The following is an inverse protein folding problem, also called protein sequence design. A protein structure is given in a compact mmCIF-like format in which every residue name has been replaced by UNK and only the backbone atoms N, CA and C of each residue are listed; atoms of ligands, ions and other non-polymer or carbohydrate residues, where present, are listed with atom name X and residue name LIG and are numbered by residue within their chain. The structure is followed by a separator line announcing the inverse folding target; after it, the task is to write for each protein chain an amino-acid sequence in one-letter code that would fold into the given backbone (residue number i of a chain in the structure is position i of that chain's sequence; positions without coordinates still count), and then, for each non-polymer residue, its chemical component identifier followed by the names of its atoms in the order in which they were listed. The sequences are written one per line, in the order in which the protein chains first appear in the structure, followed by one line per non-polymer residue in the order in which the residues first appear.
data_IF_408312610586
#
_entry.id   IF_408312610586
#
_cell.length_a   1.000
_cell.length_b   1.000
_cell.length_c   1.000
_cell.angle_alpha   90.00
_cell.angle_beta   90.00
_cell.angle_gamma   90.00
#
_symmetry.space_group_name_H-M   'P 1'
#
loop_
_entity.id
_entity.type
_entity.pdbx_description
1 polymer ?
#
# COMPACT_ATOMS: atom_id res chain seq x y z
N UNK A 1 22.35 -47.27 -5.37
CA UNK A 1 21.49 -45.96 -5.28
C UNK A 1 20.18 -45.60 -5.04
N UNK A 2 20.02 -44.74 -3.78
CA UNK A 2 18.67 -44.81 -3.95
C UNK A 2 17.91 -44.01 -4.50
N UNK A 3 16.34 -44.89 -5.07
CA UNK A 3 15.63 -43.88 -5.94
C UNK A 3 15.55 -42.34 -5.65
N UNK A 4 15.81 -41.31 -6.72
CA UNK A 4 15.51 -39.88 -5.97
C UNK A 4 14.31 -39.58 -6.19
N UNK A 5 13.77 -39.47 -5.08
CA UNK A 5 12.13 -39.08 -5.00
C UNK A 5 11.72 -37.71 -6.09
N UNK A 6 10.86 -38.44 -6.51
CA UNK A 6 10.17 -36.92 -7.81
C UNK A 6 8.79 -36.89 -7.62
N UNK A 7 8.81 -35.32 -6.86
CA UNK A 7 7.19 -34.75 -6.88
C UNK A 7 6.38 -34.05 -7.71
N UNK A 8 5.88 -34.13 -8.48
CA UNK A 8 5.46 -33.16 -9.41
C UNK A 8 4.11 -32.68 -8.89
N UNK A 9 3.81 -31.27 -8.75
CA UNK A 9 2.57 -30.09 -8.49
C UNK A 9 1.79 -29.88 -9.60
N UNK A 10 0.56 -30.46 -9.61
CA UNK A 10 -0.30 -30.07 -10.94
C UNK A 10 -1.21 -29.39 -10.86
N UNK A 11 -1.88 -29.51 -9.16
CA UNK A 11 -3.02 -28.51 -8.85
C UNK A 11 -2.43 -28.18 -7.70
N UNK A 12 -3.33 -27.22 -6.91
CA UNK A 12 -3.73 -26.40 -5.65
C UNK A 12 -3.60 -27.71 -4.92
N UNK A 13 -4.66 -29.12 -4.53
CA UNK A 13 -4.62 -30.15 -4.04
C UNK A 13 -3.33 -30.55 -3.63
N UNK A 14 -2.65 -31.17 -4.70
CA UNK A 14 -1.27 -31.65 -4.64
C UNK A 14 -0.15 -30.92 -3.73
N UNK A 15 -0.10 -29.77 -4.23
CA UNK A 15 0.35 -28.57 -3.30
C UNK A 15 0.57 -28.45 -2.00
N UNK A 16 -0.41 -28.88 -1.69
CA UNK A 16 -1.33 -28.63 -0.06
C UNK A 16 -1.01 -30.10 0.57
N UNK A 17 -0.93 -31.22 -0.28
CA UNK A 17 -0.65 -32.39 0.16
C UNK A 17 1.18 -32.84 0.85
N UNK A 18 1.15 -31.88 -0.68
CA UNK A 18 3.22 -31.61 -0.76
C UNK A 18 3.48 -31.03 0.68
N UNK A 19 3.31 -29.67 0.37
CA UNK A 19 3.69 -29.12 1.95
C UNK A 19 3.18 -29.51 3.13
N UNK A 20 1.94 -30.88 3.46
CA UNK A 20 1.79 -31.23 4.95
C UNK A 20 2.82 -32.28 4.81
N UNK A 21 3.39 -33.20 3.90
CA UNK A 21 4.21 -34.17 3.67
C UNK A 21 5.52 -33.70 3.85
N UNK A 22 6.01 -32.60 3.46
CA UNK A 22 7.08 -31.59 3.37
C UNK A 22 7.51 -30.71 5.27
N UNK A 23 6.01 -30.43 5.48
CA UNK A 23 6.27 -29.46 7.09
C UNK A 23 6.28 -30.73 8.74
N UNK A 24 5.84 -32.15 7.77
CA UNK A 24 5.80 -33.08 9.02
C UNK A 24 7.71 -34.29 8.92
N UNK A 25 7.97 -33.38 7.45
CA UNK A 25 9.63 -34.25 7.42
C UNK A 25 9.77 -35.47 6.33
N UNK A 26 8.55 -35.47 6.38
CA UNK A 26 8.18 -36.80 4.88
C UNK A 26 8.97 -36.45 3.65
N UNK A 27 9.31 -35.60 3.36
CA UNK A 27 9.82 -35.74 2.08
C UNK A 27 11.40 -35.33 2.04
N UNK A 28 12.25 -36.03 1.22
CA UNK A 28 13.54 -36.39 1.27
C UNK A 28 14.08 -34.76 1.11
N UNK A 29 15.38 -34.67 1.52
CA UNK A 29 16.04 -32.98 0.87
C UNK A 29 16.55 -33.41 -0.43
N UNK A 30 16.63 -34.85 -0.70
CA UNK A 30 17.43 -34.84 -2.23
C UNK A 30 15.84 -34.69 -3.35
N UNK A 31 14.72 -34.40 -2.62
CA UNK A 31 13.56 -34.99 -3.75
C UNK A 31 13.74 -33.65 -4.83
N UNK A 32 13.45 -34.54 -6.08
CA UNK A 32 13.32 -33.40 -7.13
C UNK A 32 12.12 -32.84 -7.24
N UNK A 33 11.32 -31.50 -7.21
CA UNK A 33 10.15 -30.84 -7.06
C UNK A 33 10.28 -30.58 -8.64
N UNK A 34 9.33 -30.70 -9.48
CA UNK A 34 8.54 -29.97 -10.37
C UNK A 34 6.66 -29.35 -10.74
N UNK A 35 6.59 -28.40 -11.31
CA UNK A 35 5.12 -27.70 -11.28
C UNK A 35 4.56 -27.73 -12.69
N UNK A 36 3.13 -27.87 -12.94
CA UNK A 36 2.98 -28.40 -14.18
C UNK A 36 1.40 -27.80 -14.10
N UNK A 37 1.62 -26.56 -14.63
CA UNK A 37 0.22 -25.65 -14.56
C UNK A 37 -0.19 -24.95 -13.27
N UNK A 38 0.70 -25.41 -12.33
CA UNK A 38 0.20 -24.77 -11.18
C UNK A 38 1.66 -24.50 -10.52
N UNK A 39 1.09 -23.00 -10.10
CA UNK A 39 0.34 -22.31 -9.81
C UNK A 39 0.60 -20.80 -10.87
N UNK A 40 -1.57 -20.94 -10.48
CA UNK A 40 -1.74 -19.70 -11.58
C UNK A 40 -1.99 -18.93 -10.46
N UNK A 41 -1.84 -17.66 -10.72
CA UNK A 41 -2.41 -16.33 -9.87
C UNK A 41 -3.43 -15.77 -10.38
N UNK A 42 -4.94 -15.69 -10.33
CA UNK A 42 -5.88 -15.27 -10.96
C UNK A 42 -6.78 -14.27 -9.88
N UNK A 43 -6.66 -12.87 -10.37
CA UNK A 43 -7.37 -12.08 -9.72
C UNK A 43 -8.44 -11.31 -10.91
N UNK A 44 -9.94 -11.22 -10.33
CA UNK A 44 -10.56 -10.99 -11.48
C UNK A 44 -11.78 -9.85 -10.46
N UNK A 45 -11.99 -8.34 -11.09
CA UNK A 45 -12.21 -7.36 -10.85
C UNK A 45 -13.56 -7.07 -11.60
N UNK A 46 -14.82 -7.34 -10.79
CA UNK A 46 -16.46 -6.97 -11.74
C UNK A 46 -16.92 -5.73 -10.84
N UNK A 47 -16.99 -5.17 -11.86
CA UNK A 47 -17.85 -4.02 -11.61
C UNK A 47 -18.20 -2.58 -12.85
N UNK A 48 -18.48 -1.65 -12.74
CA UNK A 48 -19.03 -0.91 -14.27
C UNK A 48 -18.15 -0.20 -14.84
N UNK A 49 -16.83 0.19 -14.00
CA UNK A 49 -15.76 1.09 -14.99
C UNK A 49 -15.02 -0.57 -15.78
N UNK A 50 -15.34 -1.44 -15.19
CA UNK A 50 -14.22 -2.74 -15.61
C UNK A 50 -15.10 -3.59 -16.96
N UNK A 51 -16.12 -2.67 -17.73
CA UNK A 51 -16.45 -3.00 -19.00
C UNK A 51 -15.92 -2.68 -19.74
N UNK A 52 -14.77 -3.92 -20.75
CA UNK A 52 -13.83 -3.27 -21.25
C UNK A 52 -12.87 -2.48 -21.37
N UNK A 53 -12.60 -2.32 -19.90
CA UNK A 53 -11.63 -0.80 -18.84
C UNK A 53 -10.58 -1.42 -18.30
N UNK A 54 -9.64 -1.01 -17.77
CA UNK A 54 -8.84 -1.10 -16.98
C UNK A 54 -8.85 0.32 -16.20
N UNK A 55 -9.50 0.53 -14.80
CA UNK A 55 -9.20 1.94 -14.27
C UNK A 55 -7.83 2.11 -13.52
N UNK A 56 -7.37 3.05 -14.04
CA UNK A 56 -6.16 3.77 -13.42
C UNK A 56 -5.91 3.32 -12.07
N UNK A 57 -6.89 3.38 -11.23
CA UNK A 57 -7.40 3.28 -9.30
C UNK A 57 -6.51 2.16 -9.25
N UNK A 58 -6.90 1.48 -9.66
CA UNK A 58 -6.50 -0.16 -9.51
C UNK A 58 -4.89 -0.25 -10.39
N UNK A 59 -4.51 -0.07 -10.74
CA UNK A 59 -3.07 -0.04 -11.24
C UNK A 59 -2.27 -0.12 -10.42
N UNK A 60 -1.78 0.99 -9.64
CA UNK A 60 -0.64 1.18 -8.60
C UNK A 60 -0.56 -0.28 -7.77
N UNK A 61 -1.34 -0.86 -7.24
CA UNK A 61 -1.33 -1.99 -6.19
C UNK A 61 -1.30 -3.46 -7.07
N UNK A 62 -1.33 -3.54 -8.17
CA UNK A 62 -1.52 -4.44 -9.39
C UNK A 62 0.13 -4.41 -9.66
N UNK A 63 0.80 -3.19 -10.02
CA UNK A 63 2.50 -2.85 -10.45
C UNK A 63 3.17 -3.06 -9.23
N UNK A 64 2.94 -2.55 -7.86
CA UNK A 64 3.37 -3.03 -6.69
C UNK A 64 3.27 -4.85 -6.83
N UNK A 65 2.25 -5.31 -6.57
CA UNK A 65 2.12 -6.83 -6.96
C UNK A 65 3.15 -7.32 -8.01
N UNK A 66 3.51 -7.11 -9.00
CA UNK A 66 4.39 -7.23 -9.78
C UNK A 66 5.58 -7.19 -9.60
N UNK A 67 6.08 -6.09 -9.00
CA UNK A 67 7.44 -6.09 -8.52
C UNK A 67 7.45 -7.54 -7.06
N UNK A 68 6.66 -7.12 -6.58
CA UNK A 68 6.88 -8.26 -5.45
C UNK A 68 6.99 -10.12 -5.93
N UNK A 69 6.52 -10.10 -6.79
CA UNK A 69 6.52 -11.40 -7.61
C UNK A 69 7.88 -11.28 -8.13
N UNK A 70 8.45 -9.71 -8.71
CA UNK A 70 9.99 -9.85 -8.86
C UNK A 70 11.09 -10.18 -7.90
N UNK A 71 10.62 -9.39 -6.46
CA UNK A 71 11.59 -9.55 -5.75
C UNK A 71 11.21 -10.81 -5.09
N UNK A 72 10.38 -11.56 -4.89
CA UNK A 72 10.07 -13.23 -4.43
C UNK A 72 11.31 -13.96 -5.53
N UNK A 73 10.74 -13.54 -6.81
CA UNK A 73 11.87 -14.43 -7.67
C UNK A 73 13.28 -14.17 -7.67
N UNK A 74 13.66 -13.54 -7.08
CA UNK A 74 15.13 -12.46 -7.33
C UNK A 74 15.30 -13.25 -6.18
N UNK A 75 14.98 -13.01 -4.50
CA UNK A 75 15.31 -13.92 -3.74
C UNK A 75 15.89 -15.06 -4.09
N UNK A 76 14.63 -15.83 -4.19
CA UNK A 76 14.68 -17.77 -4.40
C UNK A 76 15.48 -17.94 -5.24
N UNK A 77 15.89 -17.47 -6.60
CA UNK A 77 16.92 -17.98 -8.00
C UNK A 77 18.02 -17.00 -7.56
N UNK A 78 18.20 -15.85 -7.24
CA UNK A 78 19.45 -15.21 -7.19
C UNK A 78 20.06 -14.56 -5.60
N UNK A 79 19.26 -14.89 -4.93
CA UNK A 79 19.49 -14.63 -3.20
C UNK A 79 20.16 -13.27 -3.17
N UNK A 80 18.86 -12.84 -3.96
CA UNK A 80 18.69 -10.75 -3.49
C UNK A 80 17.78 -10.37 -4.16
N UNK A 81 17.20 -9.18 -3.31
CA UNK A 81 16.24 -8.52 -3.64
C UNK A 81 15.95 -7.52 -4.62
N UNK A 82 17.67 -7.61 -5.37
CA UNK A 82 17.53 -6.50 -6.79
C UNK A 82 16.79 -6.93 -7.97
N UNK A 83 15.90 -6.43 -7.92
CA UNK A 83 14.76 -6.48 -9.91
C UNK A 83 15.85 -6.75 -11.26
N UNK A 84 17.16 -5.98 -10.66
CA UNK A 84 18.01 -5.41 -11.90
C UNK A 84 18.44 -6.52 -12.53
N UNK A 85 19.06 -7.48 -11.69
CA UNK A 85 19.51 -9.19 -11.49
C UNK A 85 18.42 -9.90 -12.67
N UNK A 86 17.15 -9.27 -12.48
CA UNK A 86 16.20 -10.13 -13.71
C UNK A 86 16.77 -9.99 -15.18
N UNK A 87 16.72 -11.50 -16.09
CA UNK A 87 16.70 -11.47 -17.51
C UNK A 87 15.18 -11.21 -17.75
N UNK A 88 15.80 -11.21 -19.05
CA UNK A 88 14.32 -10.56 -20.34
C UNK A 88 13.22 -11.88 -19.28
N UNK A 89 13.75 -13.01 -19.90
CA UNK A 89 13.34 -14.50 -19.92
C UNK A 89 12.57 -14.70 -18.79
N UNK A 90 12.95 -13.96 -17.48
CA UNK A 90 12.60 -14.01 -16.11
C UNK A 90 11.57 -12.98 -15.96
N UNK A 91 11.63 -11.79 -16.55
CA UNK A 91 10.48 -10.58 -16.81
C UNK A 91 9.25 -11.44 -17.43
N UNK A 92 9.47 -12.02 -18.90
CA UNK A 92 8.76 -12.63 -19.57
C UNK A 92 7.28 -13.70 -18.68
N UNK A 93 8.49 -14.23 -18.18
CA UNK A 93 7.46 -15.20 -17.55
C UNK A 93 6.66 -15.07 -16.17
N UNK A 94 7.10 -14.00 -15.72
CA UNK A 94 6.71 -13.54 -14.08
C UNK A 94 5.06 -11.98 -14.72
N UNK A 95 5.28 -12.24 -15.79
CA UNK A 95 4.73 -10.83 -16.30
C UNK A 95 3.13 -11.09 -15.82
N UNK A 96 2.36 -10.27 -15.13
CA UNK A 96 0.55 -9.94 -14.67
C UNK A 96 0.35 -9.85 -16.22
N UNK A 97 -0.05 -10.42 -17.23
CA UNK A 97 -1.05 -10.16 -18.25
C UNK A 97 -2.90 -9.52 -17.27
N UNK A 98 -2.80 -8.80 -18.21
CA UNK A 98 -4.55 -7.93 -18.72
C UNK A 98 -5.26 -8.91 -19.48
N UNK A 99 -6.17 -9.24 -18.90
CA UNK A 99 -7.31 -9.99 -20.09
C UNK A 99 -8.65 -8.98 -19.76
N UNK A 100 -9.15 -8.32 -20.25
CA UNK A 100 -10.21 -7.51 -20.37
C UNK A 100 -11.70 -8.07 -20.77
N UNK A 101 -12.30 -8.64 -20.01
CA UNK A 101 -13.94 -8.76 -20.58
C UNK A 101 -15.00 -8.33 -20.64
N UNK A 102 -16.49 -8.26 -20.90
CA UNK A 102 -17.30 -7.83 -20.65
C UNK A 102 -17.55 -7.88 -19.56
N UNK A 103 -17.86 -6.37 -18.29
CA UNK A 103 -18.18 -6.35 -17.17
C UNK A 103 -17.31 -6.78 -16.02
N UNK A 104 -15.70 -7.18 -16.71
CA UNK A 104 -14.50 -7.57 -15.53
C UNK A 104 -13.53 -7.38 -16.11
N UNK A 105 -12.25 -7.73 -15.35
CA UNK A 105 -10.90 -7.23 -15.84
C UNK A 105 -10.42 -8.62 -14.92
N UNK A 106 -9.29 -9.59 -15.62
CA UNK A 106 -8.84 -10.49 -15.25
C UNK A 106 -7.32 -9.87 -15.04
N UNK A 107 -6.39 -10.04 -13.83
CA UNK A 107 -5.16 -10.41 -13.80
C UNK A 107 -4.59 -11.71 -13.69
N UNK A 108 -3.92 -12.04 -14.82
CA UNK A 108 -3.78 -13.60 -14.58
C UNK A 108 -1.97 -13.32 -14.60
N UNK A 109 -1.19 -14.46 -14.12
CA UNK A 109 -0.20 -14.65 -14.61
C UNK A 109 0.49 -16.54 -14.04
N UNK A 110 0.76 -17.20 -14.95
CA UNK A 110 1.47 -18.68 -15.16
C UNK A 110 2.61 -18.47 -14.29
N UNK A 111 2.72 -19.07 -12.81
CA UNK A 111 3.89 -19.31 -11.70
C UNK A 111 4.94 -20.48 -12.47
N UNK A 112 4.34 -21.72 -13.09
CA UNK A 112 4.56 -22.97 -12.90
C UNK A 112 6.18 -22.84 -13.30
N UNK A 113 6.34 -22.19 -14.87
CA UNK A 113 7.89 -22.27 -15.48
C UNK A 113 8.24 -21.40 -14.35
N UNK A 114 8.10 -20.19 -14.15
CA UNK A 114 9.04 -19.45 -13.26
C UNK A 114 9.55 -20.30 -11.59
N UNK A 115 8.73 -20.62 -11.32
CA UNK A 115 8.69 -21.79 -10.06
C UNK A 115 9.82 -23.42 -10.27
N UNK A 116 9.59 -23.27 -11.74
CA UNK A 116 10.70 -24.45 -12.15
C UNK A 116 12.35 -24.28 -12.33
N UNK A 117 12.10 -22.71 -13.02
CA UNK A 117 13.20 -22.43 -13.13
C UNK A 117 13.97 -22.01 -11.97
N UNK A 118 13.50 -22.10 -10.99
CA UNK A 118 14.17 -21.78 -9.32
C UNK A 118 14.49 -22.73 -8.64
N UNK A 119 13.27 -24.05 -9.00
CA UNK A 119 13.85 -25.53 -8.52
C UNK A 119 15.42 -25.76 -9.14
N UNK A 120 15.50 -25.24 -10.55
CA UNK A 120 17.02 -26.12 -11.13
C UNK A 120 17.78 -25.47 -10.96
N UNK A 121 18.04 -23.57 -10.72
CA UNK A 121 18.95 -23.06 -10.20
C UNK A 121 18.98 -22.41 -8.53
N UNK A 122 17.94 -23.18 -7.47
CA UNK A 122 18.03 -22.85 -6.21
C UNK A 122 19.67 -23.91 -5.62
N UNK A 123 20.28 -22.94 -4.41
CA UNK A 123 21.15 -24.22 -3.92
C UNK A 123 20.40 -24.19 -2.79
N UNK A 124 19.36 -24.35 -2.42
CA UNK A 124 18.45 -24.81 -1.38
C UNK A 124 17.88 -26.64 -1.25
N UNK A 125 17.61 -27.16 -0.83
CA UNK A 125 17.59 -28.81 -0.60
C UNK A 125 15.97 -28.76 -1.10
N UNK A 126 15.53 -29.52 -1.60
CA UNK A 126 14.08 -30.18 -2.29
C UNK A 126 13.01 -29.74 -1.06
N UNK A 127 13.05 -30.26 0.23
CA UNK A 127 12.29 -29.84 0.85
C UNK A 127 12.00 -27.98 1.40
N UNK A 128 13.26 -27.65 1.75
CA UNK A 128 12.99 -25.87 1.47
C UNK A 128 12.69 -25.55 0.65
N UNK A 129 12.89 -25.98 -0.93
CA UNK A 129 12.59 -25.22 -2.25
C UNK A 129 10.58 -25.03 -1.74
N UNK A 130 10.15 -27.20 -2.16
CA UNK A 130 9.40 -27.35 -1.84
C UNK A 130 8.31 -26.15 -0.54
N UNK A 131 8.65 -25.75 0.58
CA UNK A 131 8.33 -25.31 1.61
C UNK A 131 7.67 -23.97 1.47
N UNK A 132 9.01 -23.47 0.71
CA UNK A 132 9.08 -21.95 0.44
C UNK A 132 8.30 -21.80 -1.13
N UNK A 133 8.13 -22.27 -1.87
CA UNK A 133 7.24 -22.07 -2.97
C UNK A 133 6.10 -22.33 -3.35
N UNK A 134 5.43 -23.51 -2.34
CA UNK A 134 4.47 -23.76 -2.01
C UNK A 134 3.57 -22.97 -1.10
N UNK A 135 4.27 -22.69 -0.25
CA UNK A 135 4.11 -21.48 0.53
C UNK A 135 3.59 -20.37 -0.18
N UNK A 136 4.41 -19.99 -1.07
CA UNK A 136 4.59 -18.06 -1.95
C UNK A 136 2.98 -18.52 -2.67
N UNK A 137 3.09 -20.02 -3.56
CA UNK A 137 2.07 -20.30 -4.68
C UNK A 137 0.79 -20.28 -3.64
N UNK A 138 0.61 -20.95 -2.94
CA UNK A 138 -0.80 -20.91 -1.40
C UNK A 138 -1.00 -19.37 -1.46
N UNK A 139 0.16 -18.45 -0.62
CA UNK A 139 -0.96 -17.19 -0.21
C UNK A 139 -0.94 -16.35 -1.58
N UNK A 140 -0.40 -16.53 -3.00
CA UNK A 140 -0.87 -15.69 -4.12
C UNK A 140 -2.07 -16.12 -4.66
N UNK A 141 -2.16 -17.52 -4.51
CA UNK A 141 -3.24 -17.82 -5.36
C UNK A 141 -4.65 -18.56 -4.90
N UNK A 142 -4.55 -18.40 -3.51
CA UNK A 142 -5.86 -19.14 -2.85
C UNK A 142 -6.52 -18.45 -2.10
N UNK A 143 -8.14 -18.29 -2.39
CA UNK A 143 -8.86 -17.35 -1.68
C UNK A 143 -8.45 -17.37 -0.05
N UNK A 144 -8.48 -18.52 0.90
CA UNK A 144 -7.54 -18.48 2.04
C UNK A 144 -6.64 -17.90 2.82
N UNK A 145 -5.59 -17.13 2.30
CA UNK A 145 -5.21 -15.85 2.68
C UNK A 145 -5.81 -14.75 2.37
N UNK A 146 -6.75 -14.59 1.58
CA UNK A 146 -7.82 -13.29 1.76
C UNK A 146 -8.70 -13.02 2.63
N UNK A 147 -9.48 -14.34 3.29
CA UNK A 147 -10.40 -14.96 3.77
C UNK A 147 -9.44 -14.73 4.90
N UNK A 148 -8.99 -15.03 5.44
CA UNK A 148 -7.85 -14.93 7.04
C UNK A 148 -7.39 -13.30 7.05
N UNK A 149 -6.93 -13.14 5.90
CA UNK A 149 -6.48 -11.60 5.81
C UNK A 149 -8.16 -10.52 6.94
N UNK A 150 -9.03 -10.57 5.67
CA UNK A 150 -10.21 -9.89 6.05
C UNK A 150 -10.89 -10.64 7.30
N UNK A 151 -10.70 -11.44 8.41
CA UNK A 151 -11.21 -12.04 9.85
C UNK A 151 -10.53 -11.09 10.36
N UNK A 152 -9.25 -10.89 10.07
CA UNK A 152 -8.04 -10.34 10.73
C UNK A 152 -8.59 -8.86 11.09
N UNK A 153 -8.94 -7.84 10.13
CA UNK A 153 -9.42 -6.79 9.69
C UNK A 153 -10.40 -6.47 10.56
N UNK A 154 -11.75 -7.26 10.50
CA UNK A 154 -13.41 -7.39 11.15
C UNK A 154 -12.85 -7.51 12.65
N UNK A 155 -11.86 -8.18 12.89
CA UNK A 155 -11.38 -8.31 14.82
C UNK A 155 -10.77 -7.19 15.07
N UNK A 156 -9.65 -6.52 14.09
CA UNK A 156 -8.94 -5.21 14.35
C UNK A 156 -10.30 -4.19 14.81
N UNK A 157 -11.48 -3.90 13.44
CA UNK A 157 -12.67 -2.99 13.64
C UNK A 157 -13.44 -3.08 14.57
N UNK A 158 -13.36 -3.91 15.20
CA UNK A 158 -14.60 -4.65 16.09
C UNK A 158 -15.99 -5.36 15.53
N UNK A 159 -15.82 -5.51 14.29
CA UNK A 159 -16.82 -5.81 13.68
C UNK A 159 -16.87 -7.37 13.59
N UNK A 160 -18.32 -8.06 13.71
CA UNK A 160 -18.46 -9.24 13.37
C UNK A 160 -17.95 -9.70 12.53
N UNK A 161 -16.94 -11.18 12.86
CA UNK A 161 -16.84 -11.94 11.76
C UNK A 161 -17.68 -11.96 10.87
N UNK A 162 -18.05 -12.08 9.40
CA UNK A 162 -18.32 -12.12 8.27
C UNK A 162 -18.26 -13.41 7.53
N UNK A 163 -16.83 -13.26 7.41
CA UNK A 163 -16.02 -14.32 6.73
C UNK A 163 -15.94 -15.71 7.08
N UNK A 164 -16.17 -16.60 6.98
CA UNK A 164 -16.37 -18.01 7.93
C UNK A 164 -15.36 -19.00 6.76
N UNK A 165 -14.16 -19.60 7.54
CA UNK A 165 -13.45 -20.63 6.84
C UNK A 165 -13.81 -21.73 7.26
N UNK A 166 -13.79 -22.59 6.17
CA UNK A 166 -14.32 -24.05 6.23
C UNK A 166 -13.08 -24.93 6.94
N UNK A 167 -13.19 -25.92 7.30
CA UNK A 167 -12.37 -26.87 8.01
C UNK A 167 -11.29 -27.26 7.22
N UNK A 168 -11.36 -27.48 6.06
CA UNK A 168 -10.11 -27.38 5.01
C UNK A 168 -9.69 -25.90 4.79
N UNK A 169 -9.80 -24.52 4.72
CA UNK A 169 -9.63 -23.64 4.94
C UNK A 169 -8.32 -23.29 6.21
N UNK A 170 -9.06 -23.84 7.34
CA UNK A 170 -8.45 -23.48 8.95
C UNK A 170 -7.16 -24.34 8.55
N UNK A 171 -7.39 -25.44 8.04
CA UNK A 171 -6.32 -26.82 8.17
C UNK A 171 -4.90 -25.67 6.89
N UNK A 172 -5.77 -25.45 5.98
CA UNK A 172 -4.40 -25.01 4.92
C UNK A 172 -4.09 -23.09 5.55
N UNK A 173 -4.27 -22.84 6.53
CA UNK A 173 -3.72 -22.07 6.91
C UNK A 173 -2.82 -21.73 8.29
N UNK A 174 -3.34 -22.87 8.81
CA UNK A 174 -2.22 -23.60 10.18
C UNK A 174 -1.10 -24.24 9.12
N UNK A 175 -1.48 -24.62 8.21
CA UNK A 175 -0.07 -25.18 7.27
C UNK A 175 0.58 -23.86 6.32
N UNK A 176 -0.24 -22.57 6.20
CA UNK A 176 0.55 -21.31 6.13
C UNK A 176 1.57 -21.04 7.56
N UNK A 177 0.77 -20.92 8.53
CA UNK A 177 1.49 -20.11 9.55
C UNK A 177 2.64 -21.20 10.14
N UNK A 178 2.75 -23.10 10.15
CA UNK A 178 3.67 -23.62 10.06
C UNK A 178 4.62 -22.76 9.39
N UNK A 179 4.67 -22.99 8.09
CA UNK A 179 5.57 -22.36 7.12
C UNK A 179 6.15 -20.94 7.63
N UNK A 180 5.44 -19.97 7.49
CA UNK A 180 6.01 -18.88 7.72
C UNK A 180 6.90 -18.77 9.53
N UNK A 181 6.36 -19.92 10.25
CA UNK A 181 7.32 -19.91 11.05
C UNK A 181 8.48 -20.90 11.26
N UNK A 182 8.72 -21.62 9.92
CA UNK A 182 9.66 -22.26 10.04
C UNK A 182 11.31 -21.85 8.91
N UNK A 183 10.18 -20.57 7.99
CA UNK A 183 11.21 -19.77 7.44
C UNK A 183 10.50 -18.44 7.29
N UNK A 184 11.29 -17.82 8.11
CA UNK A 184 11.06 -16.46 8.42
C UNK A 184 11.14 -15.50 6.99
N UNK A 185 11.71 -16.22 5.87
CA UNK A 185 11.82 -14.92 4.67
C UNK A 185 10.27 -14.98 4.13
N UNK A 186 9.46 -15.84 4.35
CA UNK A 186 8.26 -15.56 4.02
C UNK A 186 7.53 -14.81 4.90
N UNK A 187 8.21 -14.37 5.82
CA UNK A 187 7.17 -13.15 6.48
C UNK A 187 7.19 -11.76 5.70
N UNK A 188 8.20 -11.31 5.32
CA UNK A 188 8.72 -10.16 4.42
C UNK A 188 7.24 -10.43 3.26
N UNK A 189 7.54 -11.44 2.66
CA UNK A 189 6.22 -11.64 1.48
C UNK A 189 4.74 -11.56 1.53
N UNK A 190 4.61 -12.61 3.14
CA UNK A 190 3.12 -11.92 3.44
C UNK A 190 2.99 -11.10 4.19
N UNK A 191 3.78 -9.78 4.26
CA UNK A 191 3.22 -8.30 5.14
C UNK A 191 3.19 -7.82 3.40
N UNK A 192 3.56 -8.01 2.21
CA UNK A 192 3.80 -7.32 1.15
C UNK A 192 2.46 -8.04 0.56
N UNK A 193 1.93 -8.73 0.92
CA UNK A 193 0.59 -9.40 -0.03
C UNK A 193 -0.52 -8.78 1.37
N UNK A 194 -0.42 -8.62 2.33
CA UNK A 194 -1.17 -7.91 2.73
C UNK A 194 -1.50 -6.31 2.70
N UNK A 195 -0.49 -5.85 2.34
CA UNK A 195 -0.45 -4.36 1.78
C UNK A 195 -1.18 -4.46 0.15
N UNK A 196 -0.82 -5.46 -0.54
CA UNK A 196 -1.32 -5.48 -2.08
C UNK A 196 -2.76 -5.15 -1.90
N UNK A 197 -3.35 -6.55 -0.74
CA UNK A 197 -4.74 -6.64 -0.24
C UNK A 197 -5.55 -5.02 0.13
N UNK A 198 -5.08 -4.50 1.30
CA UNK A 198 -5.66 -3.82 1.74
C UNK A 198 -5.34 -2.08 1.01
N UNK A 199 -4.19 -1.65 -0.10
CA UNK A 199 -4.31 -1.13 -1.07
C UNK A 199 -5.34 -1.35 -2.01
N UNK A 200 -5.57 -2.43 -2.55
CA UNK A 200 -6.36 -2.69 -3.55
C UNK A 200 -7.92 -2.52 -3.27
N UNK A 201 -7.95 -3.12 -2.10
CA UNK A 201 -9.49 -2.96 -1.19
C UNK A 201 -9.98 -1.53 -1.50
N UNK A 202 -8.86 -0.50 -0.81
CA UNK A 202 -9.51 0.58 -0.67
C UNK A 202 -9.70 1.34 -1.86
N UNK A 203 -8.91 1.14 -2.94
CA UNK A 203 -9.43 1.49 -4.10
C UNK A 203 -10.65 1.24 -4.94
N UNK A 204 -11.59 0.75 -4.18
CA UNK A 204 -12.59 -0.38 -4.86
C UNK A 204 -13.80 0.88 -4.77
N UNK A 205 -14.73 0.86 -6.15
CA UNK A 205 -16.01 1.33 -5.89
C UNK A 205 -16.85 0.65 -5.30
N UNK A 206 -17.97 1.19 -4.25
CA UNK A 206 -19.36 0.29 -3.32
C UNK A 206 -19.33 -0.82 -4.64
N UNK A 207 -19.63 -0.70 -5.74
CA UNK A 207 -20.40 -2.20 -6.93
C UNK A 207 -19.51 -2.78 -6.99
N UNK A 208 -17.83 -2.65 -6.70
CA UNK A 208 -17.14 -3.29 -7.39
C UNK A 208 -17.04 -5.04 -6.40
N UNK A 209 -16.24 -5.88 -6.76
CA UNK A 209 -15.97 -6.68 -6.32
C UNK A 209 -14.61 -7.85 -6.68
N UNK A 210 -13.83 -8.41 -6.02
CA UNK A 210 -12.98 -9.03 -6.45
C UNK A 210 -13.16 -10.50 -5.95
N UNK A 211 -12.96 -11.35 -6.91
CA UNK A 211 -12.72 -12.98 -6.90
C UNK A 211 -11.28 -13.32 -7.02
N UNK A 212 -11.18 -14.11 -6.14
CA UNK A 212 -10.22 -15.26 -6.41
C UNK A 212 -10.44 -16.36 -7.08
N UNK A 213 -10.02 -17.79 -7.81
CA UNK A 213 -10.15 -18.68 -8.43
C UNK A 213 -11.93 -18.76 -8.42
N UNK A 214 -12.54 -17.69 -9.35
CA UNK A 214 -13.55 -17.49 -9.33
C UNK A 214 -14.62 -17.59 -8.15
N UNK A 215 -14.27 -17.55 -6.55
CA UNK A 215 -14.81 -17.21 -5.45
C UNK A 215 -14.99 -15.71 -5.40
N UNK A 216 -15.65 -15.66 -5.14
CA UNK A 216 -16.10 -14.13 -4.02
C UNK A 216 -15.62 -13.67 -3.23
N UNK A 217 -14.63 -12.83 -3.33
CA UNK A 217 -14.10 -12.50 -1.42
C UNK A 217 -14.46 -11.03 -1.03
N UNK A 218 -14.68 -9.67 -1.69
CA UNK A 218 -15.34 -8.67 -1.02
C UNK A 218 -15.33 -8.09 -1.76
N UNK A 219 -16.58 -7.20 -1.42
CA UNK A 219 -17.00 -6.25 -2.59
C UNK A 219 -16.77 -4.73 -1.97
N UNK A 220 -16.75 -4.10 -2.61
CA UNK A 220 -16.23 -2.36 -2.54
C UNK A 220 -16.80 -1.74 -1.36
N UNK A 221 -18.60 -1.85 -1.35
CA UNK A 221 -18.94 -1.56 -0.17
C UNK A 221 -18.47 -2.22 1.09
N UNK A 222 -18.30 -3.43 1.62
CA UNK A 222 -17.79 -3.86 2.51
C UNK A 222 -16.33 -3.44 2.63
N UNK A 223 -15.50 -3.51 1.98
CA UNK A 223 -13.63 -2.93 2.24
C UNK A 223 -14.02 -1.46 2.39
N UNK A 224 -14.81 -0.52 2.14
CA UNK A 224 -14.87 0.47 3.07
C UNK A 224 -15.48 1.06 4.23
N UNK A 225 -15.58 -0.51 4.55
CA UNK A 225 -16.03 -0.52 6.29
C UNK A 225 -15.09 -1.07 7.12
N UNK A 226 -14.48 -2.08 6.49
CA UNK A 226 -13.31 -2.57 7.31
C UNK A 226 -11.91 -2.57 6.66
N UNK A 227 -11.82 -2.01 5.75
CA UNK A 227 -10.75 -1.35 5.32
C UNK A 227 -10.40 0.14 5.42
N UNK A 228 -10.62 0.93 6.63
CA UNK A 228 -10.66 2.56 6.12
C UNK A 228 -9.20 3.03 6.39
N UNK A 229 -9.46 4.27 5.05
CA UNK A 229 -8.41 4.42 4.84
C UNK A 229 -7.99 5.65 5.76
N UNK A 230 -6.73 5.85 6.55
CA UNK A 230 -6.91 6.44 7.65
C UNK A 230 -7.03 7.59 7.80
N UNK A 231 -7.95 8.33 8.08
CA UNK A 231 -8.39 9.88 8.04
C UNK A 231 -7.04 10.11 9.06
N UNK A 232 -6.38 10.78 8.15
CA UNK A 232 -5.51 11.80 8.66
C UNK A 232 -5.97 13.20 9.53
N UNK A 233 -6.25 12.71 10.96
CA UNK A 233 -6.91 13.88 11.37
C UNK A 233 -5.75 14.91 11.23
N UNK A 234 -6.30 15.90 11.10
CA UNK A 234 -5.35 17.12 10.99
C UNK A 234 -4.98 17.71 12.18
N UNK A 235 -3.82 17.52 12.52
CA UNK A 235 -2.76 17.77 13.50
C UNK A 235 -2.78 19.46 13.49
N UNK A 236 -3.83 20.20 14.63
CA UNK A 236 -3.35 21.39 14.77
C UNK A 236 -1.87 21.96 15.32
N UNK A 237 -1.23 22.43 14.81
CA UNK A 237 0.15 22.96 15.14
C UNK A 237 -0.05 24.59 15.01
N UNK A 238 1.11 25.50 15.99
CA UNK A 238 1.07 26.44 16.31
C UNK A 238 2.54 27.06 15.55
N UNK A 239 2.46 28.02 14.17
CA UNK A 239 3.38 28.41 14.00
C UNK A 239 3.51 30.00 14.14
N UNK A 240 4.62 30.37 14.90
CA UNK A 240 5.14 31.18 15.56
C UNK A 240 6.22 31.84 14.80
N UNK A 241 6.49 32.99 15.10
CA UNK A 241 8.11 33.48 14.29
C UNK A 241 7.81 34.67 13.25
N UNK A 242 9.04 35.11 12.77
CA UNK A 242 9.14 36.02 11.43
C UNK A 242 8.85 35.21 10.00
N UNK A 243 7.87 36.23 9.34
CA UNK A 243 7.52 35.66 8.10
C UNK A 243 7.73 37.57 7.22
N UNK A 244 8.06 36.93 5.83
CA UNK A 244 7.98 37.42 4.78
C UNK A 244 6.26 37.66 3.94
N UNK A 245 5.96 38.68 4.00
CA UNK A 245 4.43 38.90 3.35
C UNK A 245 4.55 38.79 1.73
N UNK A 246 4.23 38.03 1.23
CA UNK A 246 4.85 37.48 -0.86
C UNK A 246 3.51 38.47 -1.40
N UNK A 247 2.29 38.18 -0.66
CA UNK A 247 1.09 38.59 -1.57
C UNK A 247 0.25 38.27 -0.90
N UNK A 248 -0.74 39.85 -0.81
CA UNK A 248 -2.20 40.23 0.11
C UNK A 248 -3.48 40.58 -1.18
N UNK A 249 -4.11 39.47 -0.39
CA UNK A 249 -5.50 39.24 -1.45
C UNK A 249 -6.64 39.95 -0.45
N UNK A 250 -6.87 40.96 -0.20
CA UNK A 250 -8.06 42.29 0.32
C UNK A 250 -9.28 41.48 -0.51
N UNK A 251 -10.37 41.23 0.84
CA UNK A 251 -11.91 40.46 0.51
C UNK A 251 -12.09 42.05 -0.48
N UNK A 252 -13.01 41.39 -1.30
CA UNK A 252 -13.58 41.79 -2.29
C UNK A 252 -15.28 42.74 -1.77
N UNK A 253 -15.36 42.35 -0.84
CA UNK A 253 -16.86 42.52 0.33
C UNK A 253 -16.31 42.85 1.32
N UNK A 254 -17.28 44.14 2.10
CA UNK A 254 -16.72 44.39 3.87
C UNK A 254 -17.05 43.53 4.57
N UNK A 255 -16.54 42.77 5.49
CA UNK A 255 -16.68 41.67 6.23
C UNK A 255 -16.05 40.58 5.69
N UNK A 256 -15.10 40.52 4.38
CA UNK A 256 -14.77 39.28 4.21
C UNK A 256 -13.11 39.23 4.72
N UNK A 257 -12.85 37.58 4.45
CA UNK A 257 -11.27 37.01 4.51
C UNK A 257 -10.10 37.84 4.32
N UNK A 258 -9.38 38.01 4.22
CA UNK A 258 -7.60 38.36 3.87
C UNK A 258 -7.32 37.41 3.85
N UNK A 259 -6.65 36.69 2.68
CA UNK A 259 -5.73 35.86 2.23
C UNK A 259 -4.52 36.32 1.90
N UNK A 260 -3.17 36.03 2.11
CA UNK A 260 -1.93 36.01 1.84
C UNK A 260 -1.41 35.15 1.87
N UNK A 261 0.11 35.11 1.17
CA UNK A 261 0.74 34.43 1.27
C UNK A 261 2.16 34.52 1.90
N UNK A 262 2.89 33.76 2.84
CA UNK A 262 3.94 34.15 3.45
C UNK A 262 5.11 33.20 3.23
N UNK A 263 6.26 33.58 3.54
CA UNK A 263 7.46 32.81 3.41
C UNK A 263 7.58 32.89 5.12
N UNK A 264 8.25 32.08 5.87
CA UNK A 264 9.15 31.64 7.72
C UNK A 264 10.43 32.07 6.96
N UNK A 265 10.74 32.77 7.35
CA UNK A 265 12.55 33.28 7.71
C UNK A 265 12.90 31.85 7.93
N UNK A 266 12.48 31.36 9.09
CA UNK A 266 13.30 30.12 9.73
C UNK A 266 14.05 29.27 8.75
N UNK A 267 12.71 28.77 8.11
CA UNK A 267 12.59 27.10 7.02
C UNK A 267 12.66 27.63 5.58
N UNK A 268 11.97 28.40 5.38
CA UNK A 268 11.67 29.05 4.11
C UNK A 268 10.65 28.30 3.51
N UNK A 269 9.36 27.99 4.92
CA UNK A 269 8.10 27.46 4.43
C UNK A 269 7.26 28.52 3.72
N UNK A 270 6.76 28.38 2.54
CA UNK A 270 5.41 29.21 2.20
C UNK A 270 4.39 28.29 2.67
N UNK A 271 3.20 29.39 3.07
CA UNK A 271 2.25 29.23 3.71
C UNK A 271 1.22 30.59 2.89
N UNK A 272 0.01 30.08 2.82
CA UNK A 272 -1.20 30.76 2.59
C UNK A 272 -2.08 30.78 4.03
N UNK A 273 -2.09 31.83 4.06
CA UNK A 273 -2.84 32.16 5.30
C UNK A 273 -4.00 33.15 5.37
N UNK A 274 -5.13 32.77 6.51
CA UNK A 274 -6.37 33.53 6.09
C UNK A 274 -6.43 34.18 7.42
N UNK A 275 -6.75 35.44 7.41
CA UNK A 275 -7.51 35.77 8.45
C UNK A 275 -8.87 36.54 8.42
N UNK A 276 -9.92 35.90 9.31
CA UNK A 276 -11.60 35.99 9.22
C UNK A 276 -11.41 37.62 10.00
N UNK A 277 -12.70 38.51 8.95
CA UNK A 277 -12.84 39.82 9.60
C UNK A 277 -13.29 39.53 11.06
N UNK A 278 -12.69 40.38 12.18
CA UNK A 278 -13.24 40.82 13.47
C UNK A 278 -11.94 40.34 14.27
N UNK A 279 -10.99 39.37 13.64
CA UNK A 279 -10.17 38.79 14.64
C UNK A 279 -8.86 39.37 14.60
N UNK A 280 -8.76 40.69 13.14
CA UNK A 280 -7.87 41.49 13.63
C UNK A 280 -8.25 43.20 14.14
N UNK A 281 -6.97 43.95 14.53
CA UNK A 281 -7.55 45.30 14.91
C UNK A 281 -6.79 46.65 13.73
N UNK A 282 -7.86 47.42 13.98
CA UNK A 282 -7.07 48.26 12.63
C UNK A 282 -6.20 48.24 12.70
N UNK A 283 -4.93 48.28 13.10
CA UNK A 283 -3.67 48.59 13.55
C UNK A 283 -2.97 46.87 12.28
N UNK A 284 -3.48 46.18 13.10
CA UNK A 284 -3.16 44.62 12.27
C UNK A 284 -3.30 44.71 10.85
N UNK A 285 -4.69 45.35 10.71
CA UNK A 285 -5.37 45.42 8.93
C UNK A 285 -4.44 46.53 8.62
N UNK A 286 -3.54 47.96 8.78
CA UNK A 286 -2.69 48.41 8.25
C UNK A 286 -1.21 47.44 7.98
N UNK A 287 -0.91 46.80 9.04
CA UNK A 287 -0.02 46.20 8.83
C UNK A 287 0.27 45.61 7.81
N UNK A 288 -0.92 44.57 7.62
CA UNK A 288 -1.06 43.94 6.16
C UNK A 288 -1.34 45.02 4.67
N UNK A 289 -1.48 45.65 5.04
CA UNK A 289 -1.97 46.78 4.01
C UNK A 289 -0.45 47.23 3.62
N UNK A 290 0.18 47.86 4.35
CA UNK A 290 1.68 48.58 4.40
C UNK A 290 2.89 47.15 3.98
N UNK A 291 2.50 46.04 4.14
CA UNK A 291 2.98 44.64 3.67
C UNK A 291 2.88 44.43 2.68
N UNK A 292 1.25 44.74 2.21
CA UNK A 292 0.96 44.47 0.47
C UNK A 292 2.37 45.14 -0.86
N UNK A 293 2.98 46.00 0.42
CA UNK A 293 3.56 46.66 -0.57
C UNK A 293 5.05 47.11 -0.31
N UNK A 294 5.95 45.67 -1.17
CA UNK A 294 7.37 45.51 -0.86
C UNK A 294 7.36 44.70 0.50
N UNK A 295 8.60 43.85 -0.03
CA UNK A 295 9.33 42.90 1.11
C UNK A 295 9.56 43.26 2.27
N UNK A 296 8.24 43.12 3.17
CA UNK A 296 8.70 43.33 4.33
C UNK A 296 8.78 42.25 5.23
N UNK A 297 9.20 42.46 6.78
CA UNK A 297 9.40 40.88 7.81
C UNK A 297 8.39 41.69 8.93
N UNK A 298 8.06 40.53 9.43
CA UNK A 298 6.83 40.85 10.23
C UNK A 298 6.83 39.51 11.29
N UNK A 299 5.94 39.90 12.38
CA UNK A 299 5.90 38.68 13.27
C UNK A 299 4.66 38.27 13.21
N UNK A 300 4.29 36.76 13.01
CA UNK A 300 3.06 36.19 12.84
C UNK A 300 2.71 34.85 14.08
N UNK A 301 1.65 34.96 14.60
CA UNK A 301 1.01 33.87 15.54
C UNK A 301 0.06 33.23 14.53
N UNK A 302 0.33 31.76 13.99
CA UNK A 302 -0.47 31.56 12.99
C UNK A 302 -0.95 30.25 13.70
N UNK A 303 -1.98 29.25 13.53
CA UNK A 303 -2.45 28.13 13.85
C UNK A 303 -2.77 27.35 12.82
N UNK A 304 -2.29 26.49 12.24
CA UNK A 304 -2.42 25.69 11.44
C UNK A 304 -2.82 24.57 11.10
N UNK A 305 -3.16 23.71 10.34
CA UNK A 305 -3.57 22.63 10.66
C UNK A 305 -2.96 21.99 9.31
N UNK A 306 -1.74 20.83 9.74
CA UNK A 306 -1.17 20.20 9.01
C UNK A 306 -1.60 18.37 9.36
N UNK A 307 -1.35 17.89 7.48
CA UNK A 307 -1.55 17.08 7.13
C UNK A 307 -0.40 16.03 6.23
N UNK A 308 -0.58 14.92 5.85
CA UNK A 308 0.47 14.16 5.03
C UNK A 308 1.14 14.75 4.13
N UNK A 309 0.09 15.89 3.42
CA UNK A 309 1.44 16.79 2.05
C UNK A 309 2.08 17.66 2.78
N UNK A 310 1.66 18.34 4.15
CA UNK A 310 2.32 19.51 5.05
C UNK A 310 0.82 20.12 5.28
N UNK A 311 1.09 21.56 5.35
CA UNK A 311 -0.25 21.99 5.65
C UNK A 311 -1.09 22.64 5.04
N UNK A 312 -2.54 22.13 5.45
CA UNK A 312 -3.83 21.95 5.00
C UNK A 312 -4.57 23.72 5.02
N UNK A 313 -4.25 24.15 6.08
CA UNK A 313 -4.81 25.56 6.79
C UNK A 313 -4.11 26.04 7.85
N UNK A 314 -4.20 27.99 7.20
CA UNK A 314 -3.71 28.44 8.27
C UNK A 314 -4.62 29.31 8.55
N UNK A 315 -4.56 29.75 10.05
CA UNK A 315 -4.84 30.83 10.35
C UNK A 315 -4.48 31.96 11.34
N UNK A 316 -4.61 33.41 10.71
CA UNK A 316 -4.01 34.26 12.12
C UNK A 316 -4.61 34.68 12.94
N UNK A 317 -3.47 34.38 13.85
CA UNK A 317 -3.85 34.65 15.46
C UNK A 317 -3.66 36.62 15.42
N UNK A 318 -2.64 36.72 15.44
CA UNK A 318 -2.07 38.05 15.03
C UNK A 318 -0.34 38.32 14.61
N UNK A 319 -0.30 39.63 14.44
CA UNK A 319 0.36 40.27 13.26
C UNK A 319 0.87 41.17 14.11
N UNK A 320 2.65 41.44 13.95
CA UNK A 320 3.30 43.24 14.48
C UNK A 320 4.29 43.27 13.93
N UNK A 321 4.81 44.31 13.96
CA UNK A 321 6.37 44.77 13.37
C UNK A 321 7.46 44.19 14.03
N UNK A 322 8.32 43.96 13.89
CA UNK A 322 9.66 43.55 14.49
C UNK A 322 9.91 45.18 15.41
N UNK A 323 10.45 44.58 17.13
CA UNK A 323 10.51 45.47 17.49
C UNK A 323 11.82 46.24 17.17
N UNK A 324 12.04 47.29 16.82
CA UNK A 324 13.18 48.31 16.15
C UNK A 324 14.45 47.69 17.51
N UNK A 325 15.54 47.85 17.46
CA UNK A 325 16.65 47.69 18.39
C UNK A 325 16.79 48.95 18.98
N UNK A 326 16.10 49.38 20.01
CA UNK A 326 16.59 50.61 20.31
C UNK A 326 18.32 50.45 20.70
N UNK A 327 18.79 50.63 19.71
CA UNK A 327 20.41 51.33 19.57
C UNK A 327 20.41 52.50 18.98
N UNK A 328 19.69 53.76 19.77
CA UNK A 328 20.19 55.18 19.87
C UNK A 328 21.43 54.88 21.01
N UNK A 329 22.43 55.55 20.90
CA UNK A 329 23.38 55.85 20.98
C UNK A 329 23.50 57.21 22.02
N UNK A 330 23.42 57.09 23.26
CA UNK A 330 23.78 58.85 23.90
C UNK A 330 25.20 58.59 24.77
#
# INVERSE_FOLDING_TARGET
MAAVEKITIKNEQEAWTALQQALAGEISETAQISFEGWPVFRLTIKGEDFNGTVPTRVMPPILELQKEIYRIYCRAKYQTEDTRALKQDDRDQLELVVVIEKGSTEFITELGKALNEIVKSSKMDGKQVLILLVSVGAMLTTSVGWKDWLQTKERLHGEETTVTLSQEETKRLEMVTKALTQQPELKKTHEALDDFKSDLSKRLKAEDNIKIADQSIITGARAAEIVPTPRVQAKEIRLDGEFEINEVKFPKVFGGTYRFAVTRTADGRQLMVDAAPGVLSEQQISILKDGAFGIKHVIMEINAREGRSGITGANLVSISWPKADSNDDD
#
